data_IF_240295728201
#
_entry.id   IF_240295728201
#
_cell.length_a   1.000
_cell.length_b   1.000
_cell.length_c   1.000
_cell.angle_alpha   90.00
_cell.angle_beta   90.00
_cell.angle_gamma   90.00
#
_symmetry.space_group_name_H-M   'P 1'
#
loop_
_entity.id
_entity.type
_entity.pdbx_description
1 polymer ?
#
# COMPACT_ATOMS: atom_id res chain seq x y z
N UNK A 1 52.81 19.39 15.89
CA UNK A 1 52.95 17.96 16.30
C UNK A 1 52.36 17.17 15.73
N UNK A 2 52.80 16.41 14.52
CA UNK A 2 52.01 15.52 14.04
C UNK A 2 52.31 13.86 15.20
N UNK A 3 51.04 13.18 15.08
CA UNK A 3 50.93 11.94 15.22
C UNK A 3 50.27 11.21 14.33
N UNK A 4 50.89 10.82 13.39
CA UNK A 4 49.62 9.79 12.49
C UNK A 4 49.72 8.36 12.87
N UNK A 5 48.61 7.57 13.37
CA UNK A 5 48.11 6.66 13.32
C UNK A 5 47.74 5.81 12.61
N UNK A 6 48.33 4.39 12.24
CA UNK A 6 48.84 3.32 10.67
C UNK A 6 47.42 2.72 10.74
N UNK A 7 47.34 2.29 9.62
CA UNK A 7 46.26 1.64 8.81
C UNK A 7 47.01 -0.07 9.18
N UNK A 8 45.90 -0.78 9.77
CA UNK A 8 45.48 -1.91 10.00
C UNK A 8 44.61 -2.57 8.45
N UNK A 9 45.24 -3.39 7.64
CA UNK A 9 44.84 -3.47 6.68
C UNK A 9 44.49 -5.44 6.81
N UNK A 10 43.09 -5.67 7.44
CA UNK A 10 42.71 -7.39 7.56
C UNK A 10 42.53 -7.92 6.52
N UNK A 11 43.12 -8.85 6.36
CA UNK A 11 42.78 -9.76 5.24
C UNK A 11 41.81 -10.74 5.22
N UNK A 12 40.57 -10.69 5.17
CA UNK A 12 39.37 -11.60 5.01
C UNK A 12 39.64 -12.29 3.70
N UNK A 13 40.08 -13.24 3.84
CA UNK A 13 39.85 -14.46 2.75
C UNK A 13 38.72 -15.20 3.15
N UNK A 14 37.63 -15.55 3.05
CA UNK A 14 36.60 -16.74 3.46
C UNK A 14 35.92 -16.69 2.19
N UNK A 15 36.29 -18.04 1.99
CA UNK A 15 35.34 -18.70 0.54
C UNK A 15 34.27 -18.45 0.02
N UNK A 16 34.13 -18.08 -1.20
CA UNK A 16 33.31 -18.05 -2.20
C UNK A 16 32.78 -19.47 -2.20
N UNK A 17 32.10 -19.99 -2.04
CA UNK A 17 31.25 -21.28 -2.13
C UNK A 17 30.39 -21.26 -3.47
N UNK A 18 30.56 -21.65 -4.59
CA UNK A 18 30.18 -21.96 -5.72
C UNK A 18 29.40 -23.11 -5.05
N UNK A 19 27.98 -23.27 -5.53
CA UNK A 19 27.02 -24.60 -5.69
C UNK A 19 25.75 -24.44 -5.08
N UNK A 20 24.72 -23.94 -5.88
CA UNK A 20 23.52 -24.55 -6.17
C UNK A 20 23.45 -24.56 -7.81
N UNK A 21 23.76 -25.01 -8.77
CA UNK A 21 22.89 -25.76 -9.55
C UNK A 21 21.81 -26.01 -9.45
N UNK A 22 20.65 -25.26 -9.67
CA UNK A 22 18.99 -25.71 -10.04
C UNK A 22 19.05 -25.44 -11.52
N UNK A 23 18.84 -26.46 -12.22
CA UNK A 23 18.15 -26.17 -13.51
C UNK A 23 16.89 -25.66 -13.65
N UNK A 24 16.75 -24.86 -14.91
CA UNK A 24 15.42 -24.80 -15.75
C UNK A 24 15.76 -23.49 -15.74
N UNK A 25 15.26 -22.87 -17.18
CA UNK A 25 14.67 -21.93 -17.63
C UNK A 25 16.35 -21.36 -18.26
N UNK A 26 16.54 -20.95 -19.50
CA UNK A 26 17.52 -20.15 -20.84
C UNK A 26 16.34 -18.74 -20.62
N UNK A 27 17.48 -18.02 -19.50
CA UNK A 27 16.82 -16.48 -20.59
C UNK A 27 18.30 -15.79 -19.93
N UNK A 28 19.15 -14.75 -21.03
CA UNK A 28 20.38 -13.98 -21.15
C UNK A 28 20.10 -13.77 -20.01
N UNK A 29 21.72 -13.68 -19.13
CA UNK A 29 21.58 -12.44 -18.23
C UNK A 29 22.01 -11.03 -18.89
N UNK A 30 20.75 -10.40 -18.41
CA UNK A 30 20.80 -8.74 -19.07
C UNK A 30 22.24 -8.45 -17.67
N UNK A 31 22.43 -7.35 -18.05
CA UNK A 31 23.96 -6.94 -16.74
C UNK A 31 23.12 -5.60 -16.27
N UNK A 32 21.21 -5.38 -16.79
CA UNK A 32 20.64 -4.39 -16.19
C UNK A 32 19.90 -5.03 -15.48
N UNK A 33 19.91 -5.85 -14.51
CA UNK A 33 18.92 -6.31 -13.56
C UNK A 33 19.35 -5.35 -12.34
N UNK A 34 18.77 -4.24 -11.91
CA UNK A 34 18.65 -3.73 -11.17
C UNK A 34 18.68 -4.60 -9.09
N UNK A 35 19.68 -4.34 -8.77
CA UNK A 35 19.86 -4.84 -7.51
C UNK A 35 18.64 -4.95 -6.38
N UNK A 36 17.95 -5.78 -6.90
CA UNK A 36 16.75 -5.85 -5.44
C UNK A 36 17.80 -6.10 -3.96
N UNK A 37 17.19 -4.66 -3.97
CA UNK A 37 17.39 -4.33 -2.27
C UNK A 37 16.23 -5.74 -1.71
N UNK A 38 17.11 -6.35 -1.05
CA UNK A 38 16.78 -7.51 -0.37
C UNK A 38 15.55 -6.89 0.40
N UNK A 39 14.18 -6.79 0.59
CA UNK A 39 13.43 -6.33 1.01
C UNK A 39 13.58 -6.92 2.76
N UNK A 40 12.82 -5.79 3.29
CA UNK A 40 13.02 -6.23 5.10
C UNK A 40 12.46 -7.81 5.48
N UNK A 41 13.63 -8.26 5.84
CA UNK A 41 13.17 -9.59 7.07
C UNK A 41 12.04 -9.64 8.14
N UNK A 42 11.55 -8.53 8.36
CA UNK A 42 10.67 -8.45 9.18
C UNK A 42 9.57 -8.19 8.29
N UNK A 43 8.34 -9.68 8.76
CA UNK A 43 6.61 -9.48 8.45
C UNK A 43 6.07 -10.28 9.22
N UNK A 44 5.59 -9.31 10.04
CA UNK A 44 4.32 -9.41 10.60
C UNK A 44 3.04 -9.54 10.40
N UNK A 45 2.46 -10.59 10.61
CA UNK A 45 1.11 -10.80 10.32
C UNK A 45 0.12 -10.00 10.63
N UNK A 46 -1.04 -9.23 9.99
CA UNK A 46 -2.47 -8.57 10.93
C UNK A 46 -3.21 -9.27 11.88
N UNK A 47 -3.10 -10.56 11.77
CA UNK A 47 -3.60 -11.33 13.04
C UNK A 47 -3.18 -11.32 14.11
N UNK A 48 -1.61 -11.03 14.03
CA UNK A 48 -1.06 -10.74 15.26
C UNK A 48 -1.09 -9.43 16.48
N UNK A 49 -1.80 -8.52 15.10
CA UNK A 49 -1.97 -7.39 16.06
C UNK A 49 -3.63 -7.18 16.88
N UNK A 50 -3.39 -7.39 18.00
CA UNK A 50 -4.53 -7.45 18.90
C UNK A 50 -5.52 -5.95 19.00
N UNK A 51 -4.86 -5.18 18.61
CA UNK A 51 -5.67 -3.44 18.89
C UNK A 51 -6.38 -3.17 17.78
N UNK A 52 -7.19 -2.77 17.53
CA UNK A 52 -7.83 -2.04 16.55
C UNK A 52 -8.00 -0.41 16.62
N UNK A 53 -6.90 -0.17 16.81
CA UNK A 53 -6.65 1.59 17.22
C UNK A 53 -4.86 1.89 16.25
N UNK A 54 -4.81 3.10 16.47
CA UNK A 54 -3.82 3.38 16.12
C UNK A 54 -2.25 3.02 16.84
N UNK A 55 -2.30 2.19 18.10
CA UNK A 55 -1.02 1.66 18.44
C UNK A 55 -1.01 0.39 18.03
N UNK A 56 -2.21 -0.12 17.38
CA UNK A 56 -2.25 -1.54 16.49
C UNK A 56 -1.77 -1.17 15.52
N UNK A 57 -1.72 0.12 14.78
CA UNK A 57 -1.13 0.33 13.14
C UNK A 57 0.22 0.66 13.27
N UNK A 58 0.65 1.33 14.39
CA UNK A 58 1.86 1.49 14.68
C UNK A 58 2.76 0.31 14.99
N UNK A 59 2.08 -0.80 16.18
CA UNK A 59 2.52 -2.17 16.18
C UNK A 59 3.05 -2.97 15.09
N UNK A 60 1.75 -2.95 14.12
CA UNK A 60 1.78 -3.60 12.85
C UNK A 60 3.18 -3.10 11.73
N UNK A 61 3.27 -1.94 11.68
CA UNK A 61 4.33 -1.23 10.69
C UNK A 61 5.89 -1.29 11.53
N UNK A 62 5.92 -1.06 12.82
CA UNK A 62 7.22 -1.81 13.55
C UNK A 62 7.19 -2.87 12.89
N UNK A 63 6.14 -4.24 13.51
CA UNK A 63 6.66 -5.43 13.07
C UNK A 63 7.49 -6.13 11.50
N UNK A 64 6.68 -4.89 11.04
CA UNK A 64 6.89 -4.96 9.63
C UNK A 64 8.43 -4.34 9.02
N UNK A 65 9.09 -3.47 10.14
CA UNK A 65 10.26 -3.31 10.07
C UNK A 65 9.84 -1.78 8.60
N UNK A 66 9.12 -1.51 8.49
CA UNK A 66 8.87 -0.29 7.52
C UNK A 66 9.33 1.02 8.65
N UNK A 67 8.60 0.90 9.89
CA UNK A 67 8.80 2.11 11.25
C UNK A 67 10.32 1.63 12.25
N UNK A 68 10.71 2.83 12.76
CA UNK A 68 11.09 2.56 14.30
C UNK A 68 10.26 2.65 15.32
N UNK A 69 10.47 3.81 16.02
CA UNK A 69 9.33 3.82 17.23
C UNK A 69 8.78 5.27 17.35
N UNK A 70 7.29 5.38 17.40
CA UNK A 70 6.56 6.81 17.97
C UNK A 70 7.46 7.51 18.71
N UNK A 71 7.62 8.91 18.48
CA UNK A 71 8.50 9.99 18.95
C UNK A 71 7.48 11.16 19.85
N UNK A 72 6.42 11.40 19.46
CA UNK A 72 5.66 12.20 19.80
C UNK A 72 3.98 11.87 19.78
N UNK A 73 3.38 12.59 20.52
CA UNK A 73 2.03 12.73 20.14
C UNK A 73 1.58 14.17 19.32
N UNK A 74 0.84 14.05 18.62
CA UNK A 74 0.29 14.94 17.45
C UNK A 74 -0.99 15.58 18.60
N UNK A 75 -1.16 16.98 18.08
CA UNK A 75 -2.34 17.71 18.27
C UNK A 75 -3.24 17.44 17.37
N UNK A 76 -4.03 16.03 17.49
CA UNK A 76 -4.80 15.31 16.83
C UNK A 76 -6.31 16.01 16.54
N UNK A 77 -6.51 16.67 17.68
CA UNK A 77 -7.68 17.68 17.18
C UNK A 77 -7.73 18.67 16.73
N UNK A 78 -7.11 18.71 16.32
CA UNK A 78 -6.86 20.25 15.06
C UNK A 78 -7.36 19.82 13.84
N UNK A 79 -7.40 18.44 13.22
CA UNK A 79 -7.99 18.17 11.78
C UNK A 79 -9.23 17.19 12.91
N UNK A 80 -9.72 17.24 13.59
CA UNK A 80 -10.95 16.28 13.93
C UNK A 80 -10.77 14.80 14.00
N UNK A 81 -9.27 14.69 14.63
CA UNK A 81 -8.88 13.34 14.37
C UNK A 81 -8.56 13.23 16.06
N UNK A 82 -9.06 11.87 16.85
CA UNK A 82 -9.20 11.12 18.23
C UNK A 82 -7.54 11.17 18.78
N UNK A 83 -6.47 10.42 17.79
CA UNK A 83 -5.58 10.49 18.27
C UNK A 83 -4.09 10.28 17.05
N UNK A 84 -3.40 10.60 17.16
CA UNK A 84 -1.71 11.02 16.44
C UNK A 84 -0.50 10.80 17.15
N UNK A 85 0.62 10.57 16.29
CA UNK A 85 1.71 9.64 16.62
C UNK A 85 2.52 10.53 15.40
N UNK A 86 3.69 11.36 16.06
CA UNK A 86 4.27 11.25 14.61
C UNK A 86 5.62 9.82 14.85
N UNK A 87 5.93 9.05 14.09
CA UNK A 87 6.74 7.92 13.69
C UNK A 87 7.84 8.04 12.67
N UNK A 88 9.56 7.52 12.97
CA UNK A 88 10.16 7.38 11.80
C UNK A 88 10.42 6.33 11.03
N UNK A 89 9.89 6.74 9.86
CA UNK A 89 9.75 5.50 8.48
C UNK A 89 11.39 5.06 7.93
N UNK A 90 11.53 4.27 8.05
CA UNK A 90 13.09 3.58 7.56
C UNK A 90 12.93 3.73 6.02
N UNK A 91 14.11 4.25 5.42
CA UNK A 91 14.61 4.56 3.97
C UNK A 91 16.22 4.15 3.97
N UNK A 92 16.07 2.83 3.62
CA UNK A 92 17.32 2.13 3.90
C UNK A 92 18.57 2.70 4.96
N UNK A 93 19.59 3.58 5.15
CA UNK A 93 20.03 3.86 5.75
C UNK A 93 19.52 5.65 6.27
N UNK A 94 18.62 5.83 6.12
CA UNK A 94 17.86 7.15 6.27
C UNK A 94 16.49 7.14 7.31
N UNK A 95 16.10 8.06 8.02
CA UNK A 95 14.75 8.47 8.18
C UNK A 95 14.24 9.28 7.61
N UNK A 96 13.01 9.12 7.68
CA UNK A 96 11.95 10.40 7.56
C UNK A 96 10.95 10.63 8.36
N UNK A 97 10.53 11.43 8.76
CA UNK A 97 8.76 12.00 9.96
C UNK A 97 7.70 11.82 9.06
N UNK A 98 6.67 10.51 9.56
CA UNK A 98 5.38 10.67 9.20
C UNK A 98 4.43 10.44 10.45
N UNK A 99 3.62 11.61 10.18
CA UNK A 99 2.32 11.96 11.28
C UNK A 99 1.26 10.60 10.90
N UNK A 100 1.02 9.71 12.17
CA UNK A 100 -0.72 9.16 11.61
C UNK A 100 -1.35 9.26 12.72
N UNK A 101 -2.20 9.47 12.27
CA UNK A 101 -3.95 9.82 13.00
C UNK A 101 -5.11 8.80 12.93
N UNK A 102 -5.69 8.68 13.76
CA UNK A 102 -6.78 8.19 13.67
C UNK A 102 -7.74 8.59 14.22
N UNK A 103 -9.34 8.35 13.37
CA UNK A 103 -10.47 8.77 13.23
C UNK A 103 -11.61 8.23 13.66
N UNK A 104 -12.53 8.74 14.20
CA UNK A 104 -13.84 7.91 14.93
C UNK A 104 -14.58 8.05 14.07
N UNK A 105 -14.81 7.11 12.86
CA UNK A 105 -15.72 7.11 11.84
C UNK A 105 -17.41 7.57 12.24
N UNK A 106 -17.53 6.84 13.74
CA UNK A 106 -19.03 7.00 14.37
C UNK A 106 -18.83 8.52 14.22
N UNK A 107 -18.21 9.24 14.72
CA UNK A 107 -18.59 10.56 15.62
C UNK A 107 -17.20 11.84 14.96
N UNK A 108 -17.30 11.75 13.47
CA UNK A 108 -16.32 12.75 12.75
C UNK A 108 -17.41 14.12 12.71
N UNK A 109 -16.50 15.03 13.14
CA UNK A 109 -16.96 16.36 13.01
C UNK A 109 -16.68 17.16 11.71
N UNK A 110 -16.74 18.39 11.76
CA UNK A 110 -16.95 18.80 10.12
C UNK A 110 -15.58 18.97 9.62
N UNK A 111 -14.30 19.19 10.44
CA UNK A 111 -12.91 19.37 10.10
C UNK A 111 -12.38 18.22 9.80
N UNK A 112 -12.84 17.17 10.14
CA UNK A 112 -12.51 15.56 10.13
C UNK A 112 -13.09 15.44 8.94
N UNK A 113 -14.07 15.23 8.57
CA UNK A 113 -14.79 15.33 7.10
C UNK A 113 -14.55 15.71 6.15
N UNK A 114 -13.91 16.93 6.21
CA UNK A 114 -13.25 18.15 5.16
C UNK A 114 -12.07 17.35 4.97
N UNK A 115 -11.10 17.10 5.67
CA UNK A 115 -9.64 16.58 5.91
C UNK A 115 -10.06 15.26 5.24
N UNK A 116 -10.88 14.34 5.59
CA UNK A 116 -10.83 13.05 4.49
C UNK A 116 -11.53 13.14 3.07
N UNK A 117 -12.57 14.18 2.88
CA UNK A 117 -12.54 13.96 1.86
C UNK A 117 -11.27 14.91 0.61
N UNK A 118 -10.68 15.70 1.33
CA UNK A 118 -9.87 16.44 0.58
C UNK A 118 -8.92 15.48 0.42
N UNK A 119 -8.30 14.37 1.35
CA UNK A 119 -7.12 13.12 1.24
C UNK A 119 -7.85 12.30 0.16
N UNK A 120 -8.92 12.19 0.31
CA UNK A 120 -9.53 11.27 -0.62
C UNK A 120 -9.82 11.45 -2.30
N UNK A 121 -9.84 12.65 -2.17
CA UNK A 121 -9.90 13.22 -4.13
C UNK A 121 -8.67 13.31 -4.22
N UNK A 122 -7.73 14.36 -4.13
CA UNK A 122 -6.94 14.96 -3.83
C UNK A 122 -5.77 14.88 -3.70
N UNK A 123 -5.44 13.62 -2.71
CA UNK A 123 -4.19 13.20 -1.95
C UNK A 123 -3.58 14.35 -0.98
N UNK A 124 -4.26 15.09 -0.72
CA UNK A 124 -3.99 16.32 0.16
C UNK A 124 -4.97 17.11 0.81
N UNK A 125 -4.65 17.75 1.92
CA UNK A 125 -5.42 19.09 2.57
C UNK A 125 -4.80 19.89 3.41
N UNK A 126 -5.72 21.21 3.23
CA UNK A 126 -5.13 22.25 3.58
C UNK A 126 -4.92 22.42 4.95
N UNK A 127 -3.85 22.54 5.51
CA UNK A 127 -3.66 23.18 7.19
C UNK A 127 -3.46 24.75 7.34
N UNK A 128 -3.24 24.78 8.28
CA UNK A 128 -2.84 26.06 8.68
C UNK A 128 -1.38 27.01 8.22
N UNK A 129 -0.49 25.26 8.10
CA UNK A 129 0.88 25.67 7.92
C UNK A 129 0.74 25.60 6.06
N UNK A 130 0.07 25.43 5.78
CA UNK A 130 -0.17 25.23 4.04
C UNK A 130 -0.58 23.56 3.56
N UNK A 131 -0.37 23.26 2.15
CA UNK A 131 -0.74 22.30 1.48
C UNK A 131 0.12 20.81 2.42
N UNK A 132 -0.98 20.08 2.85
CA UNK A 132 0.09 18.75 3.28
C UNK A 132 -0.59 17.53 2.51
N UNK A 133 0.42 16.44 1.69
CA UNK A 133 0.23 15.59 1.14
C UNK A 133 0.10 14.70 2.28
N UNK A 134 -1.09 14.08 1.77
CA UNK A 134 -2.13 12.97 2.76
C UNK A 134 -2.64 11.56 2.58
N UNK A 135 -2.08 10.39 2.67
CA UNK A 135 -3.04 9.26 2.59
C UNK A 135 -4.06 8.65 3.48
N UNK A 136 -4.89 8.46 2.89
CA UNK A 136 -6.34 7.39 3.70
C UNK A 136 -5.60 6.38 3.69
N UNK A 137 -6.23 5.15 4.80
CA UNK A 137 -5.88 4.23 4.53
C UNK A 137 -6.97 3.54 4.07
N UNK A 138 -7.58 1.98 4.02
CA UNK A 138 -8.74 1.50 2.29
C UNK A 138 -10.31 1.87 4.10
N UNK A 139 -9.80 1.60 5.01
CA UNK A 139 -11.10 2.15 5.84
C UNK A 139 -11.25 3.53 6.40
N UNK A 140 -10.73 3.86 5.60
CA UNK A 140 -10.87 5.47 5.94
C UNK A 140 -10.73 6.12 7.59
N UNK A 141 -10.37 4.93 8.24
CA UNK A 141 -9.60 5.07 9.87
C UNK A 141 -8.67 5.85 10.03
N UNK A 142 -7.70 5.34 9.30
CA UNK A 142 -6.43 6.18 9.18
C UNK A 142 -5.80 7.42 8.21
N UNK A 143 -5.38 7.93 8.73
CA UNK A 143 -4.51 9.00 8.05
C UNK A 143 -2.79 9.55 8.15
N UNK A 144 -1.85 9.37 7.05
CA UNK A 144 -0.65 9.84 6.79
C UNK A 144 -0.49 10.83 6.05
N UNK A 145 0.72 11.22 6.77
CA UNK A 145 1.14 12.56 6.42
C UNK A 145 2.72 12.55 6.44
N UNK A 146 2.93 12.78 4.91
CA UNK A 146 4.54 13.15 5.08
C UNK A 146 5.09 14.10 5.54
N UNK A 147 5.74 14.46 5.90
CA UNK A 147 6.56 15.85 6.23
C UNK A 147 7.66 16.02 5.48
N UNK A 148 8.45 14.87 4.96
CA UNK A 148 9.30 15.24 4.08
C UNK A 148 9.05 13.71 3.33
N UNK A 149 9.21 14.78 1.73
CA UNK A 149 9.49 14.61 0.64
C UNK A 149 10.56 13.63 -0.10
N UNK A 150 10.36 12.14 0.22
CA UNK A 150 11.79 11.72 -0.05
C UNK A 150 11.68 11.46 -1.44
N UNK A 151 12.68 11.76 -2.37
CA UNK A 151 12.83 11.71 -3.80
C UNK A 151 13.33 11.05 -4.39
N UNK A 152 14.05 10.06 -3.61
CA UNK A 152 15.57 9.05 -4.04
C UNK A 152 14.91 7.84 -4.22
N UNK A 153 14.51 7.53 -5.55
CA UNK A 153 14.39 5.92 -6.46
C UNK A 153 14.60 4.82 -5.46
N UNK A 154 15.93 5.00 -4.91
CA UNK A 154 16.15 3.95 -4.14
C UNK A 154 15.62 3.62 -3.22
N UNK A 155 15.22 4.08 -2.23
CA UNK A 155 13.75 4.02 -1.45
C UNK A 155 12.53 3.67 -1.41
N UNK A 156 12.10 4.21 -3.35
CA UNK A 156 10.69 3.32 -3.55
C UNK A 156 10.02 1.95 -3.27
N UNK A 157 11.28 1.54 -2.92
CA UNK A 157 10.43 0.03 -2.70
C UNK A 157 10.02 -0.39 -1.40
N UNK A 158 10.63 0.65 -0.66
CA UNK A 158 10.33 0.52 1.13
C UNK A 158 9.06 1.31 1.32
N UNK A 159 8.93 2.85 0.49
CA UNK A 159 8.08 3.68 0.01
C UNK A 159 6.78 3.14 0.18
N UNK A 160 6.91 2.08 -1.29
CA UNK A 160 5.83 1.51 -1.75
C UNK A 160 5.12 0.44 -0.10
N UNK A 161 6.28 -0.67 -0.33
CA UNK A 161 5.68 -1.29 1.14
C UNK A 161 4.90 -0.50 2.21
N UNK A 162 5.72 0.05 2.98
CA UNK A 162 4.64 1.24 4.02
C UNK A 162 3.35 1.73 3.54
N UNK A 163 3.37 2.46 2.49
CA UNK A 163 2.23 2.53 1.85
C UNK A 163 1.23 1.84 1.74
N UNK A 164 1.53 0.29 1.41
CA UNK A 164 0.29 -0.93 1.35
C UNK A 164 0.38 -1.45 2.68
N UNK A 165 1.35 -2.16 3.73
CA UNK A 165 0.96 -1.64 5.14
C UNK A 165 0.32 -0.59 5.39
N UNK A 166 0.25 -0.19 5.19
CA UNK A 166 -0.07 1.36 6.12
C UNK A 166 -2.48 0.97 5.41
N UNK A 167 -2.55 0.72 4.43
CA UNK A 167 -3.62 0.81 3.51
C UNK A 167 -4.45 -0.32 3.86
N UNK A 168 -3.57 -1.23 3.89
CA UNK A 168 -3.88 -2.50 4.35
C UNK A 168 -4.51 -2.77 5.76
N UNK A 169 -4.11 -2.17 6.32
CA UNK A 169 -4.27 -2.09 7.85
C UNK A 169 -5.73 -2.31 8.27
N UNK A 170 -6.30 -3.44 8.66
CA UNK A 170 -7.65 -3.80 8.78
C UNK A 170 -8.08 -5.02 9.87
N UNK A 171 -7.31 -4.44 10.96
CA UNK A 171 -7.37 -5.40 12.18
C UNK A 171 -8.70 -6.19 12.27
N UNK A 172 -8.65 -7.62 12.21
CA UNK A 172 -9.65 -8.91 12.49
C UNK A 172 -10.02 -8.36 13.80
N UNK A 173 -11.61 -8.05 13.28
CA UNK A 173 -11.98 -7.12 14.92
C UNK A 173 -13.25 -6.77 14.52
N UNK A 174 -13.20 -6.18 13.23
CA UNK A 174 -14.72 -5.47 12.28
C UNK A 174 -14.90 -6.69 11.56
N UNK A 175 -15.42 -7.39 11.21
CA UNK A 175 -16.09 -8.74 10.80
C UNK A 175 -17.17 -7.32 9.93
N UNK A 176 -16.93 -7.31 8.65
CA UNK A 176 -17.99 -7.03 7.77
C UNK A 176 -17.48 -8.25 6.35
N UNK A 177 -18.40 -9.19 6.92
CA UNK A 177 -18.37 -10.30 6.62
C UNK A 177 -18.30 -10.52 5.10
N UNK A 178 -17.27 -11.25 4.16
CA UNK A 178 -17.74 -11.92 2.71
C UNK A 178 -18.86 -11.83 1.54
N UNK A 179 -18.58 -11.00 0.82
CA UNK A 179 -19.08 -11.65 -0.59
C UNK A 179 -18.39 -12.18 -1.32
N UNK A 180 -18.46 -13.85 -1.88
CA UNK A 180 -18.38 -14.34 -2.75
C UNK A 180 -18.19 -13.47 -4.41
N UNK A 181 -17.30 -13.51 -4.87
CA UNK A 181 -17.82 -13.83 -6.40
C UNK A 181 -16.56 -14.81 -6.88
N UNK A 182 -16.44 -16.04 -6.98
CA UNK A 182 -15.89 -16.80 -7.92
C UNK A 182 -17.02 -17.02 -9.32
N UNK A 183 -15.90 -16.82 -10.26
CA UNK A 183 -16.60 -17.58 -11.43
C UNK A 183 -17.75 -16.78 -12.44
N UNK A 184 -18.26 -16.43 -13.41
CA UNK A 184 -18.53 -16.65 -14.69
C UNK A 184 -18.33 -15.68 -15.84
N UNK A 185 -17.57 -17.09 -16.67
CA UNK A 185 -17.45 -16.45 -18.15
C UNK A 185 -18.70 -16.88 -18.42
N UNK A 186 -19.54 -15.92 -19.21
CA UNK A 186 -20.53 -15.81 -20.46
C UNK A 186 -20.85 -14.44 -20.55
N UNK A 187 -19.72 -14.37 -22.15
CA UNK A 187 -20.47 -14.64 -23.64
C UNK A 187 -21.64 -13.76 -24.05
N UNK A 188 -21.33 -12.83 -25.03
CA UNK A 188 -22.42 -12.32 -25.98
C UNK A 188 -22.54 -11.02 -25.60
N UNK A 189 -22.29 -9.81 -26.20
CA UNK A 189 -23.55 -9.64 -27.61
C UNK A 189 -22.39 -8.41 -28.11
N UNK A 190 -21.89 -8.86 -28.95
CA UNK A 190 -21.18 -7.99 -30.32
C UNK A 190 -22.01 -8.72 -31.29
N UNK A 191 -23.19 -7.54 -31.97
CA UNK A 191 -23.90 -7.65 -33.58
C UNK A 191 -23.61 -7.89 -34.64
N UNK A 192 -23.85 -8.33 -35.74
CA UNK A 192 -23.54 -7.69 -37.17
C UNK A 192 -24.44 -8.39 -37.95
N UNK A 193 -25.29 -7.77 -38.35
CA UNK A 193 -25.58 -7.73 -40.19
C UNK A 193 -26.26 -9.00 -40.57
N UNK A 194 -27.80 -8.76 -40.46
CA UNK A 194 -28.34 -8.89 -42.01
C UNK A 194 -27.96 -9.82 -42.86
N UNK A 195 -28.28 -10.67 -43.56
CA UNK A 195 -28.24 -11.69 -45.10
C UNK A 195 -30.06 -12.31 -45.78
N UNK A 196 -30.80 -11.67 -45.77
CA UNK A 196 -32.14 -12.35 -46.99
C UNK A 196 -31.50 -13.91 -47.16
N UNK A 197 -32.88 -14.16 -46.89
CA UNK A 197 -33.60 -15.13 -48.28
C UNK A 197 -34.78 -15.66 -47.87
N UNK A 198 -36.03 -15.41 -48.60
CA UNK A 198 -37.00 -15.96 -48.98
C UNK A 198 -37.15 -17.58 -48.45
N UNK A 199 -37.93 -17.89 -48.15
CA UNK A 199 -38.92 -19.40 -48.75
C UNK A 199 -40.16 -19.42 -47.90
N UNK A 200 -40.80 -19.60 -48.76
CA UNK A 200 -42.47 -19.56 -48.59
C UNK A 200 -43.16 -20.91 -47.53
N UNK A 201 -43.99 -20.35 -46.57
CA UNK A 201 -45.02 -21.39 -46.28
C UNK A 201 -46.07 -21.89 -47.07
N UNK A 202 -46.18 -22.87 -47.31
CA UNK A 202 -47.60 -23.55 -47.45
C UNK A 202 -48.76 -22.70 -46.62
N UNK A 203 -49.87 -22.83 -46.92
CA UNK A 203 -51.07 -23.59 -46.97
C UNK A 203 -52.00 -22.80 -47.73
N UNK A 204 -53.19 -24.39 -48.01
CA UNK A 204 -54.54 -23.91 -48.69
C UNK A 204 -55.47 -23.48 -47.29
N UNK A 205 -56.95 -23.70 -48.01
CA UNK A 205 -58.20 -23.30 -47.16
C UNK A 205 -58.43 -21.69 -46.64
N UNK A 206 -59.20 -21.47 -47.25
CA UNK A 206 -60.77 -21.90 -47.55
C UNK A 206 -62.06 -20.41 -47.39
N UNK A 207 -62.31 -19.75 -48.68
CA UNK A 207 -63.75 -19.02 -48.83
C UNK A 207 -64.43 -19.48 -49.41
N UNK A 208 -65.32 -19.49 -49.12
CA UNK A 208 -66.55 -20.16 -49.52
C UNK A 208 -67.77 -19.41 -50.24
N UNK A 209 -68.40 -19.43 -51.25
CA UNK A 209 -69.73 -19.18 -52.23
C UNK A 209 -69.63 -17.99 -52.75
#
# INVERSE_FOLDING_TARGET
>A
MKKRVLLVVAAMSLLVAVGLTGCGGTTVADPNAASSAAAPTASMALSEVSEDNLNGMITYLKGNGVIKEATTDMKAEMIGAVSGKMVQAIYGDSVALVEIYEFDKDNLNESAQEVIQNAKENGKFKSMDGELTATLSNNEKYLMIYKDVYTDDTNRPIQERLLTLFKEFEPTGTSSSADNSASSTENSSESQDQENNSTSSATAESAAQ
#
